data_IF_939317631157
#
_entry.id   IF_939317631157
#
_cell.length_a   1.000
_cell.length_b   1.000
_cell.length_c   1.000
_cell.angle_alpha   90.00
_cell.angle_beta   90.00
_cell.angle_gamma   90.00
#
_symmetry.space_group_name_H-M   'P 1'
#
loop_
_entity.id
_entity.type
_entity.pdbx_description
1 polymer ?
#
# COMPACT_ATOMS: atom_id res chain seq x y z
N UNK A 1 -16.03 0.37 -7.01
CA UNK A 1 -16.13 -0.17 -5.52
C UNK A 1 -15.05 -1.82 -5.52
N UNK A 2 -14.81 -2.24 -7.04
CA UNK A 2 -14.15 -3.76 -6.85
C UNK A 2 -12.79 -3.56 -6.23
N UNK A 3 -11.75 -2.54 -6.19
CA UNK A 3 -11.17 -2.66 -5.45
C UNK A 3 -11.38 -2.35 -4.02
N UNK A 4 -11.85 -1.37 -3.11
CA UNK A 4 -12.11 -1.94 -1.85
C UNK A 4 -12.88 -2.89 -1.63
N UNK A 5 -14.09 -3.32 -1.98
CA UNK A 5 -14.19 -5.14 -1.94
C UNK A 5 -12.89 -6.36 -2.37
N UNK A 6 -12.13 -6.35 -3.00
CA UNK A 6 -11.17 -6.97 -2.74
C UNK A 6 -9.53 -6.88 -1.56
N UNK A 7 -10.12 -5.51 -1.50
CA UNK A 7 -8.88 -5.13 -0.43
C UNK A 7 -9.11 -5.48 1.21
N UNK A 8 -10.61 -5.50 1.53
CA UNK A 8 -11.52 -6.28 2.16
C UNK A 8 -11.17 -7.49 2.80
N UNK A 9 -11.04 -8.18 2.13
CA UNK A 9 -11.81 -10.00 1.34
C UNK A 9 -9.97 -10.24 2.19
N UNK A 10 -9.57 -9.79 1.72
CA UNK A 10 -7.93 -10.03 2.68
C UNK A 10 -7.40 -9.60 4.03
N UNK A 11 -8.36 -9.12 4.48
CA UNK A 11 -8.01 -8.05 6.13
C UNK A 11 -8.40 -8.82 7.10
N UNK A 12 -9.77 -10.08 6.60
CA UNK A 12 -10.92 -10.69 7.72
C UNK A 12 -11.22 -10.45 9.07
N UNK A 13 -11.01 -8.67 9.03
CA UNK A 13 -11.59 -7.84 9.87
C UNK A 13 -11.86 -6.63 9.83
N UNK A 14 -12.98 -6.10 10.05
CA UNK A 14 -13.34 -4.77 10.21
C UNK A 14 -12.63 -3.45 10.74
N UNK A 15 -11.61 -2.20 9.88
CA UNK A 15 -11.30 -1.77 10.36
C UNK A 15 -11.82 -0.61 11.33
N UNK A 16 -11.16 -0.51 12.50
CA UNK A 16 -11.64 1.09 12.98
C UNK A 16 -11.70 2.39 12.37
N UNK A 17 -10.82 2.61 11.22
CA UNK A 17 -10.44 3.71 10.82
C UNK A 17 -9.94 3.72 9.64
N UNK A 18 -10.27 4.27 8.67
CA UNK A 18 -9.47 4.12 7.53
C UNK A 18 -9.62 5.58 6.66
N UNK A 19 -7.98 5.70 6.54
CA UNK A 19 -7.28 6.86 6.04
C UNK A 19 -7.37 6.84 4.76
N UNK A 20 -7.68 8.36 3.79
CA UNK A 20 -7.12 7.77 2.36
C UNK A 20 -6.75 9.29 1.93
N UNK A 21 -7.01 10.07 0.76
CA UNK A 21 -6.53 10.97 0.06
C UNK A 21 -8.26 11.81 0.19
N UNK A 22 -7.90 13.23 -0.05
CA UNK A 22 -9.04 13.85 -0.56
C UNK A 22 -10.14 13.45 -1.76
N UNK A 23 -9.92 12.37 -2.66
CA UNK A 23 -10.30 11.79 -3.71
C UNK A 23 -12.03 11.62 -3.34
N UNK A 24 -12.91 12.12 -4.27
CA UNK A 24 -14.63 12.06 -3.74
C UNK A 24 -14.45 10.63 -4.18
N UNK A 25 -13.78 9.53 -5.00
CA UNK A 25 -14.38 8.47 -5.50
C UNK A 25 -14.04 7.34 -3.89
N UNK A 26 -13.22 8.23 -2.90
CA UNK A 26 -12.83 7.59 -1.68
C UNK A 26 -14.19 7.71 -0.89
N UNK A 27 -14.97 8.79 -1.05
CA UNK A 27 -16.36 8.97 0.01
C UNK A 27 -17.16 8.17 -0.68
N UNK A 28 -17.03 8.23 -1.42
CA UNK A 28 -18.43 7.53 -2.34
C UNK A 28 -18.42 5.93 -1.50
N UNK A 29 -16.78 5.39 -1.88
CA UNK A 29 -16.74 4.23 -1.48
C UNK A 29 -16.92 3.93 -0.38
N UNK A 30 -16.61 4.61 0.83
CA UNK A 30 -16.89 4.17 2.26
C UNK A 30 -18.14 4.19 2.34
N UNK A 31 -19.34 5.19 1.88
CA UNK A 31 -20.55 5.27 2.11
C UNK A 31 -21.04 3.99 1.31
N UNK A 32 -21.09 3.27 0.17
CA UNK A 32 -21.66 1.97 -0.20
C UNK A 32 -20.92 1.00 0.91
N UNK A 33 -19.87 0.73 0.92
CA UNK A 33 -19.25 -0.25 1.58
C UNK A 33 -18.65 -0.68 2.87
N UNK A 34 -18.39 0.52 3.22
CA UNK A 34 -18.04 0.64 5.04
C UNK A 34 -19.03 1.68 5.71
N UNK A 35 -20.00 2.19 5.88
CA UNK A 35 -20.47 3.17 6.37
C UNK A 35 -20.59 3.96 7.87
N UNK A 36 -20.34 2.47 8.88
CA UNK A 36 -19.90 2.70 9.77
C UNK A 36 -18.58 2.89 10.69
N UNK A 37 -17.40 2.45 9.89
CA UNK A 37 -16.52 2.76 9.85
C UNK A 37 -15.76 4.34 10.00
N UNK A 38 -14.66 4.88 11.00
CA UNK A 38 -14.47 5.75 11.09
C UNK A 38 -13.80 6.55 9.88
N UNK A 39 -13.50 7.70 9.37
CA UNK A 39 -13.30 7.89 7.65
C UNK A 39 -12.27 9.13 8.16
N UNK A 40 -10.65 9.64 7.55
CA UNK A 40 -10.39 10.68 7.33
C UNK A 40 -9.77 11.21 6.59
N UNK A 41 -9.48 12.15 6.52
CA UNK A 41 -8.11 12.51 5.27
C UNK A 41 -7.64 13.83 5.57
N UNK A 42 -7.27 13.95 7.23
CA UNK A 42 -6.49 15.03 7.94
C UNK A 42 -5.18 14.57 7.37
N UNK A 43 -4.48 16.06 7.29
CA UNK A 43 -3.30 16.08 6.51
C UNK A 43 -1.93 15.36 7.48
N UNK A 44 -1.23 14.40 6.54
CA UNK A 44 0.03 13.46 6.88
C UNK A 44 -0.42 12.16 7.49
N UNK A 45 -1.93 12.25 7.69
CA UNK A 45 -2.21 10.52 8.51
C UNK A 45 -2.52 9.24 6.88
N UNK A 46 -2.16 10.45 6.25
CA UNK A 46 -2.21 8.98 4.58
C UNK A 46 -0.31 9.06 4.73
N UNK A 47 0.60 9.47 5.26
CA UNK A 47 1.91 9.45 4.87
C UNK A 47 2.46 7.93 5.14
N UNK A 48 1.89 7.35 6.03
CA UNK A 48 2.59 5.50 6.02
C UNK A 48 1.94 4.73 5.42
N UNK A 49 0.46 4.98 4.16
CA UNK A 49 0.75 4.77 3.19
C UNK A 49 1.41 5.10 1.83
N UNK A 50 1.56 6.54 1.91
CA UNK A 50 2.28 7.18 1.03
C UNK A 50 4.24 6.85 1.12
N UNK A 51 4.75 6.67 2.19
CA UNK A 51 5.90 5.91 1.95
C UNK A 51 5.69 3.99 1.71
N UNK A 52 4.84 3.91 2.34
CA UNK A 52 5.00 2.34 1.86
C UNK A 52 4.91 2.07 0.33
N UNK A 53 4.07 3.37 -0.72
CA UNK A 53 4.46 3.18 -1.95
C UNK A 53 5.97 3.43 -2.93
N UNK A 54 7.05 4.18 -1.81
CA UNK A 54 7.97 4.71 -2.36
C UNK A 54 9.11 3.65 -2.85
N UNK A 55 8.84 2.04 -2.32
CA UNK A 55 10.06 1.01 -2.78
C UNK A 55 9.18 0.85 -4.32
N UNK A 56 8.06 0.58 -4.35
CA UNK A 56 7.27 -0.17 -5.44
C UNK A 56 7.83 1.22 -6.74
N UNK A 57 7.71 2.57 -6.65
CA UNK A 57 7.68 3.87 -7.16
C UNK A 57 9.45 3.66 -8.11
N UNK A 58 10.11 2.98 -7.16
CA UNK A 58 11.51 3.10 -7.00
C UNK A 58 11.70 2.50 -7.84
N UNK A 59 11.62 0.96 -7.96
CA UNK A 59 12.09 -0.55 -8.61
C UNK A 59 11.22 -0.08 -10.23
N UNK A 60 10.06 0.42 -9.82
CA UNK A 60 8.93 1.05 -11.20
C UNK A 60 9.61 1.51 -12.32
N UNK A 61 10.71 2.89 -11.45
CA UNK A 61 11.35 3.77 -12.09
C UNK A 61 12.73 3.34 -12.64
N UNK A 62 13.59 2.53 -12.26
CA UNK A 62 14.72 1.67 -12.46
C UNK A 62 14.35 0.56 -13.77
N UNK A 63 13.12 0.09 -13.51
CA UNK A 63 12.51 -0.48 -15.04
C UNK A 63 12.01 -0.08 -16.17
N UNK A 64 12.11 1.37 -16.16
CA UNK A 64 12.24 2.82 -17.04
C UNK A 64 10.50 2.45 -17.45
N UNK A 65 9.36 2.44 -16.44
CA UNK A 65 8.08 2.64 -16.10
C UNK A 65 7.85 0.46 -16.47
N UNK A 66 6.09 0.51 -16.11
CA UNK A 66 5.11 -0.69 -17.03
C UNK A 66 4.94 -0.25 -18.23
N UNK A 67 5.30 -1.03 -19.36
CA UNK A 67 4.63 -0.94 -20.37
C UNK A 67 3.44 -1.48 -20.98
N UNK A 68 2.63 -2.40 -20.12
CA UNK A 68 1.46 -3.05 -19.82
C UNK A 68 0.87 -2.60 -18.55
N UNK A 69 -0.59 -2.80 -18.45
CA UNK A 69 -1.45 -3.13 -17.03
C UNK A 69 -0.65 -4.87 -16.68
N UNK A 70 -0.50 -5.61 -17.39
CA UNK A 70 -0.79 -7.24 -17.12
C UNK A 70 0.73 -7.12 -16.51
N UNK A 71 1.99 -6.60 -17.00
CA UNK A 71 2.85 -6.08 -16.60
C UNK A 71 3.17 -5.61 -15.17
N UNK A 72 2.55 -4.91 -14.73
CA UNK A 72 1.92 -4.06 -13.58
C UNK A 72 1.81 -4.77 -12.64
N UNK A 73 0.38 -5.38 -12.92
CA UNK A 73 -0.07 -6.32 -11.93
C UNK A 73 1.30 -7.55 -11.78
N UNK A 74 1.83 -8.15 -12.43
CA UNK A 74 2.65 -9.43 -12.14
C UNK A 74 3.38 -8.62 -11.08
N UNK A 75 4.22 -7.64 -11.34
CA UNK A 75 5.11 -7.02 -10.86
C UNK A 75 4.93 -6.83 -8.54
N UNK A 76 3.27 -6.43 -8.87
CA UNK A 76 2.71 -5.64 -7.55
C UNK A 76 2.34 -7.07 -7.17
N UNK A 77 1.93 -8.25 -7.68
CA UNK A 77 1.58 -10.06 -7.46
C UNK A 77 2.81 -10.44 -6.51
N UNK A 78 4.21 -10.05 -6.61
CA UNK A 78 5.23 -10.90 -6.44
C UNK A 78 6.00 -9.59 -5.63
N UNK A 79 5.73 -8.36 -5.63
CA UNK A 79 6.74 -7.19 -4.61
C UNK A 79 6.50 -7.36 -3.78
N UNK A 80 5.23 -7.38 -3.05
CA UNK A 80 4.69 -6.97 -1.48
C UNK A 80 5.40 -8.67 -0.68
N UNK A 81 6.12 -9.83 -1.40
CA UNK A 81 6.10 -11.48 -0.77
C UNK A 81 7.81 -10.72 -1.04
N UNK A 82 8.66 -10.42 -1.65
CA UNK A 82 9.79 -10.19 -2.30
C UNK A 82 10.34 -9.22 -1.27
N UNK A 83 9.72 -7.89 -1.07
CA UNK A 83 9.96 -6.54 -0.21
C UNK A 83 10.13 -7.21 1.20
N UNK A 84 9.19 -7.91 1.74
CA UNK A 84 8.49 -8.61 3.00
C UNK A 84 9.93 -9.65 3.52
N UNK A 85 10.42 -11.17 2.70
CA UNK A 85 11.34 -11.24 2.64
C UNK A 85 12.90 -10.82 3.18
N UNK A 86 13.16 -9.99 2.09
CA UNK A 86 14.34 -9.15 2.72
C UNK A 86 13.91 -8.05 3.56
N UNK A 87 13.04 -7.79 4.46
CA UNK A 87 12.77 -6.81 5.32
C UNK A 87 12.78 -7.65 6.82
N UNK A 88 12.34 -9.21 6.55
CA UNK A 88 12.75 -9.74 7.39
C UNK A 88 13.86 -9.82 8.40
N UNK A 89 14.35 -9.37 9.35
CA UNK A 89 15.53 -9.39 10.27
C UNK A 89 16.18 -8.15 10.14
N UNK A 90 15.74 -7.14 9.46
CA UNK A 90 16.28 -5.91 9.19
C UNK A 90 16.38 -4.95 10.95
N UNK A 91 15.63 -5.08 11.65
CA UNK A 91 15.09 -5.04 12.87
C UNK A 91 15.96 -5.92 13.78
N UNK A 92 16.99 -6.41 13.48
CA UNK A 92 18.38 -7.36 14.01
C UNK A 92 19.59 -6.90 13.19
N UNK A 93 19.99 -5.54 12.71
CA UNK A 93 20.61 -5.36 11.93
C UNK A 93 21.15 -3.87 12.60
N UNK A 94 22.39 -3.89 13.05
CA UNK A 94 23.09 -2.72 13.40
C UNK A 94 23.25 -1.62 12.42
N UNK A 95 23.25 -0.18 12.06
CA UNK A 95 22.76 0.51 11.56
C UNK A 95 24.35 0.93 10.80
N UNK A 96 25.26 0.06 10.72
CA UNK A 96 26.56 -0.09 10.01
C UNK A 96 26.18 -0.70 8.55
N UNK A 97 24.84 -2.01 8.86
CA UNK A 97 24.76 -2.68 8.31
C UNK A 97 24.30 -2.25 7.29
N UNK A 98 22.89 -1.46 7.68
CA UNK A 98 22.51 -1.08 6.75
C UNK A 98 22.30 -0.56 5.26
N UNK A 99 23.86 -0.22 4.80
CA UNK A 99 24.07 -0.07 3.20
C UNK A 99 24.52 -1.03 2.26
N UNK A 100 24.58 -2.14 2.80
CA UNK A 100 24.73 -3.77 1.80
C UNK A 100 24.08 -4.12 1.16
N UNK A 101 22.87 -3.23 1.27
CA UNK A 101 21.02 -4.16 0.63
C UNK A 101 20.80 -2.76 -0.25
#
# INVERSE_FOLDING_TARGET
>A
MKLFKKLLKGQQATPLKIVTDKLRSYSAARREIMPSVAHSSQQYENNHCELSHQPGRQQERQMRRFTSQGQAQRFLACHGIVNNLFRHGRHKMQANNDRIL
#
